data_IF_151762762297
#
_entry.id   IF_151762762297
#
_cell.length_a   1.000
_cell.length_b   1.000
_cell.length_c   1.000
_cell.angle_alpha   90.00
_cell.angle_beta   90.00
_cell.angle_gamma   90.00
#
_symmetry.space_group_name_H-M   'P 1'
#
loop_
_entity.id
_entity.type
_entity.pdbx_description
1 polymer ?
#
# COMPACT_ATOMS: atom_id res chain seq x y z
N UNK A 1 -7.90 -9.67 8.88
CA UNK A 1 -8.81 -10.54 8.00
C UNK A 1 -8.06 -9.83 6.88
N UNK A 2 -7.28 -10.65 5.76
CA UNK A 2 -7.05 -9.79 4.73
C UNK A 2 -7.52 -9.50 3.49
N UNK A 3 -7.46 -8.25 3.08
CA UNK A 3 -8.16 -7.82 1.86
C UNK A 3 -7.31 -8.02 0.76
N UNK A 4 -8.19 -8.06 -0.53
CA UNK A 4 -7.61 -8.64 -1.52
C UNK A 4 -8.24 -7.47 -2.15
N UNK A 5 -6.98 -7.14 -3.26
CA UNK A 5 -6.98 -5.34 -4.12
C UNK A 5 -7.14 -5.46 -5.67
N UNK A 6 -7.51 -4.79 -6.23
CA UNK A 6 -7.25 -4.32 -7.65
C UNK A 6 -6.56 -2.79 -7.33
N UNK A 7 -5.64 -2.49 -9.15
CA UNK A 7 -5.25 -1.69 -8.92
C UNK A 7 -6.38 -0.52 -9.65
N UNK A 8 -6.14 0.96 -8.84
CA UNK A 8 -7.00 1.47 -9.96
C UNK A 8 -6.07 2.29 -10.83
N UNK A 9 -7.11 3.43 -11.48
CA UNK A 9 -6.25 3.83 -12.53
C UNK A 9 -5.35 5.32 -11.95
N UNK A 10 -4.47 5.44 -11.13
CA UNK A 10 -4.10 6.44 -10.50
C UNK A 10 -3.25 7.24 -11.19
N UNK A 11 -2.74 7.46 -12.39
CA UNK A 11 -2.34 8.30 -13.46
C UNK A 11 -3.52 9.54 -14.13
N UNK A 12 -4.60 8.89 -14.45
CA UNK A 12 -5.63 9.46 -14.59
C UNK A 12 -5.94 10.35 -13.32
N UNK A 13 -6.23 10.41 -12.32
CA UNK A 13 -6.36 11.03 -11.17
C UNK A 13 -5.39 12.08 -10.94
N UNK A 14 -4.04 11.65 -11.16
CA UNK A 14 -3.06 12.76 -10.69
C UNK A 14 -2.66 14.00 -12.13
N UNK A 15 -4.03 14.06 -12.87
CA UNK A 15 -3.54 14.85 -14.34
C UNK A 15 -3.80 16.58 -13.01
N UNK A 16 -2.31 17.48 -13.45
CA UNK A 16 -2.03 18.63 -12.80
C UNK A 16 -0.82 18.49 -11.73
N UNK A 17 -1.02 17.21 -11.44
CA UNK A 17 0.14 17.10 -9.99
C UNK A 17 1.40 16.84 -10.56
N UNK A 18 2.37 17.67 -9.90
CA UNK A 18 3.85 18.06 -10.12
C UNK A 18 4.54 16.95 -9.45
N UNK A 19 4.13 16.74 -7.90
CA UNK A 19 4.68 15.41 -7.22
C UNK A 19 3.57 14.77 -6.57
N UNK A 20 3.99 13.32 -5.95
CA UNK A 20 3.59 12.48 -5.58
C UNK A 20 3.63 11.67 -4.13
N UNK A 21 3.27 11.55 -2.75
CA UNK A 21 3.44 10.74 -1.80
C UNK A 21 2.66 9.86 -1.82
N UNK A 22 3.39 8.57 -2.09
CA UNK A 22 3.08 7.70 -2.21
C UNK A 22 3.03 6.65 -0.76
N UNK A 23 2.02 6.62 -0.01
CA UNK A 23 1.74 5.80 1.45
C UNK A 23 0.98 4.43 1.47
N UNK A 24 1.92 3.56 1.57
CA UNK A 24 1.87 2.36 1.51
C UNK A 24 1.34 1.50 2.67
N UNK A 25 -0.10 0.88 2.75
CA UNK A 25 -0.24 0.01 3.78
C UNK A 25 0.95 -1.51 3.93
N UNK A 26 1.53 -2.11 4.53
CA UNK A 26 2.53 -3.13 4.40
C UNK A 26 1.86 -4.31 4.31
N UNK A 27 0.71 -4.50 4.90
CA UNK A 27 -0.33 -5.89 5.13
C UNK A 27 -0.67 -6.40 3.98
N UNK A 28 -2.33 -5.86 4.26
CA UNK A 28 -3.23 -6.10 2.60
C UNK A 28 -2.87 -5.86 1.47
N UNK A 29 -1.86 -4.91 1.00
CA UNK A 29 -1.74 -4.33 -0.08
C UNK A 29 -0.47 -5.57 -0.59
N UNK A 30 0.39 -6.13 0.31
CA UNK A 30 1.65 -6.55 -0.24
C UNK A 30 1.19 -7.94 -0.04
N UNK A 31 0.19 -8.60 0.72
CA UNK A 31 -0.25 -10.07 0.47
C UNK A 31 -1.16 -10.08 -0.71
N UNK A 32 -1.73 -9.19 -1.26
CA UNK A 32 -2.49 -9.52 -2.44
C UNK A 32 -1.38 -9.46 -3.37
N UNK A 33 -0.60 -8.66 -3.41
CA UNK A 33 0.97 -8.49 -4.65
C UNK A 33 1.30 -9.68 -4.64
N UNK A 34 1.65 -10.35 -3.33
CA UNK A 34 2.47 -11.86 -3.52
C UNK A 34 1.83 -13.24 -3.79
N UNK A 35 0.62 -12.55 -3.25
CA UNK A 35 -0.63 -13.89 -3.72
C UNK A 35 -0.62 -13.81 -5.47
N UNK A 36 -1.23 -12.62 -6.07
CA UNK A 36 -1.12 -12.58 -7.86
C UNK A 36 -0.24 -12.68 -7.97
N UNK A 37 1.29 -12.48 -7.76
CA UNK A 37 2.35 -12.77 -8.66
C UNK A 37 2.98 -14.56 -7.83
N UNK A 38 2.45 -14.87 -7.34
CA UNK A 38 2.50 -16.41 -6.68
C UNK A 38 3.93 -16.05 -6.35
N UNK A 39 4.57 -15.48 -5.47
CA UNK A 39 5.86 -15.02 -4.68
C UNK A 39 5.74 -15.09 -2.84
N UNK A 40 6.82 -15.02 -2.72
CA UNK A 40 7.14 -15.11 -1.15
C UNK A 40 6.83 -13.85 -1.34
N UNK A 41 5.67 -14.01 0.14
CA UNK A 41 5.36 -12.44 1.08
C UNK A 41 6.06 -11.90 2.19
N UNK A 42 6.65 -12.78 2.51
CA UNK A 42 8.08 -12.32 3.41
C UNK A 42 8.71 -13.31 3.11
N UNK A 43 10.61 -12.98 3.13
CA UNK A 43 11.19 -13.77 3.43
C UNK A 43 12.53 -13.23 4.49
N UNK A 44 12.69 -14.43 5.89
CA UNK A 44 13.42 -13.87 6.90
C UNK A 44 14.56 -13.17 6.91
N UNK A 45 15.53 -14.62 5.85
CA UNK A 45 16.62 -14.26 5.87
C UNK A 45 17.03 -13.61 4.60
N UNK A 46 16.59 -13.00 3.84
CA UNK A 46 16.85 -12.48 2.20
C UNK A 46 16.14 -10.87 2.33
N UNK A 47 15.37 -10.97 2.72
CA UNK A 47 14.65 -9.30 3.20
C UNK A 47 14.45 -8.92 4.46
N UNK A 48 14.45 -7.76 5.07
CA UNK A 48 14.53 -7.31 6.25
C UNK A 48 12.85 -7.07 6.69
N UNK A 49 12.33 -8.30 6.95
CA UNK A 49 11.14 -8.67 7.20
C UNK A 49 9.98 -7.44 5.89
N UNK A 50 10.73 -7.41 5.10
CA UNK A 50 9.58 -6.71 3.58
C UNK A 50 9.15 -7.54 3.00
N UNK A 51 8.05 -7.30 1.65
CA UNK A 51 6.99 -7.88 1.21
C UNK A 51 8.11 -7.61 -0.27
N UNK A 52 8.98 -8.23 -0.71
CA UNK A 52 9.97 -8.18 -2.23
C UNK A 52 9.04 -7.67 -3.48
N UNK A 53 7.72 -8.68 -3.37
CA UNK A 53 6.91 -7.88 -4.82
C UNK A 53 6.30 -6.92 -4.48
N UNK A 54 5.52 -6.50 -3.13
CA UNK A 54 5.26 -5.14 -3.09
C UNK A 54 5.82 -3.76 -3.42
N UNK A 55 7.34 -4.38 -2.74
CA UNK A 55 8.37 -3.18 -3.23
C UNK A 55 8.70 -3.13 -4.58
N UNK A 56 8.77 -3.84 -5.34
CA UNK A 56 9.04 -3.80 -6.63
C UNK A 56 7.19 -3.36 -7.40
N UNK A 57 5.95 -3.79 -6.55
CA UNK A 57 5.17 -3.13 -7.23
C UNK A 57 4.88 -1.71 -7.06
N UNK A 58 5.38 -0.87 -5.65
CA UNK A 58 5.96 0.58 -5.64
C UNK A 58 6.76 0.81 -6.91
N UNK A 59 8.06 0.38 -6.99
CA UNK A 59 8.95 1.30 -8.13
C UNK A 59 8.28 0.82 -9.08
N UNK A 60 7.35 0.33 -9.87
CA UNK A 60 7.05 0.26 -11.07
C UNK A 60 6.04 1.41 -10.79
N UNK A 61 4.86 1.15 -10.03
CA UNK A 61 4.19 2.33 -10.02
C UNK A 61 4.67 4.04 -9.78
N UNK A 62 6.17 3.95 -9.09
CA UNK A 62 7.16 5.41 -9.18
C UNK A 62 7.17 5.47 -10.54
N UNK A 63 8.22 4.65 -11.56
CA UNK A 63 8.32 4.79 -12.88
C UNK A 63 7.22 5.31 -13.66
N UNK A 64 5.81 4.58 -13.58
CA UNK A 64 4.76 4.75 -14.34
C UNK A 64 4.37 6.38 -14.15
N UNK A 65 4.34 6.92 -13.20
CA UNK A 65 4.10 8.52 -12.53
C UNK A 65 5.53 9.27 -13.17
N UNK A 66 6.81 8.73 -13.01
CA UNK A 66 7.87 9.12 -13.99
C UNK A 66 8.04 9.54 -14.78
N UNK A 67 7.11 8.58 -16.07
CA UNK A 67 6.86 9.40 -17.45
C UNK A 67 5.90 9.75 -17.38
N UNK A 68 5.13 10.55 -17.00
CA UNK A 68 4.29 11.60 -16.59
C UNK A 68 5.24 12.75 -16.20
N UNK A 69 6.32 12.75 -15.99
CA UNK A 69 6.49 13.82 -14.99
C UNK A 69 6.35 14.33 -13.68
N UNK A 70 5.71 13.03 -13.14
CA UNK A 70 5.27 13.02 -11.24
C UNK A 70 6.55 12.90 -10.86
N UNK A 71 6.82 13.71 -9.93
CA UNK A 71 7.85 13.22 -8.55
C UNK A 71 7.28 12.43 -7.89
N UNK A 72 7.82 11.59 -6.69
CA UNK A 72 7.27 10.22 -6.47
C UNK A 72 8.40 10.40 -5.38
N UNK A 73 7.86 10.72 -3.71
CA UNK A 73 8.32 9.71 -3.00
C UNK A 73 7.64 9.16 -1.72
N UNK A 74 8.04 7.62 -1.31
CA UNK A 74 7.29 7.12 -0.46
C UNK A 74 7.26 7.13 1.12
N UNK A 75 6.24 7.20 1.79
CA UNK A 75 6.01 7.40 3.10
C UNK A 75 6.35 6.34 3.69
N UNK A 76 7.87 5.50 4.01
CA UNK A 76 8.24 4.17 4.59
C UNK A 76 8.24 4.00 5.78
N UNK A 77 7.26 2.60 6.06
CA UNK A 77 7.03 2.15 7.45
C UNK A 77 8.14 1.21 7.58
N UNK A 78 9.12 1.13 8.28
CA UNK A 78 10.15 -0.16 8.94
C UNK A 78 9.87 -1.08 9.81
N UNK A 79 8.74 -0.08 10.69
CA UNK A 79 8.58 -1.48 12.08
C UNK A 79 7.04 -1.71 11.81
N UNK A 80 7.22 -3.77 12.39
CA UNK A 80 6.08 -4.21 12.07
C UNK A 80 4.86 -4.01 12.62
N UNK A 81 4.66 -3.26 13.58
CA UNK A 81 3.35 -2.33 14.28
C UNK A 81 2.97 -1.11 13.35
N UNK A 82 3.84 -0.52 12.67
CA UNK A 82 3.59 0.52 11.70
C UNK A 82 2.85 -0.30 10.33
N UNK A 83 2.95 -1.44 9.77
CA UNK A 83 2.34 -1.91 8.74
C UNK A 83 0.90 -1.64 8.85
N UNK A 84 0.17 -2.23 9.49
CA UNK A 84 -1.29 -1.71 9.91
C UNK A 84 -1.45 0.02 9.88
N UNK A 85 -1.97 1.07 8.68
CA UNK A 85 -1.67 2.20 8.53
C UNK A 85 -2.60 2.53 9.14
N UNK A 86 -3.72 1.91 8.91
CA UNK A 86 -4.84 1.89 10.24
C UNK A 86 -4.89 3.03 11.26
N UNK A 87 -3.99 1.46 12.41
CA UNK A 87 -3.69 1.57 13.55
C UNK A 87 -2.64 2.57 14.00
N UNK A 88 -1.89 3.74 13.08
CA UNK A 88 -0.93 4.46 13.26
C UNK A 88 -1.05 5.19 14.64
N UNK A 89 -0.24 5.78 14.75
CA UNK A 89 -0.25 6.73 16.71
C UNK A 89 -0.46 7.56 15.62
N UNK A 90 -0.85 8.53 16.73
CA UNK A 90 -1.06 10.57 16.61
C UNK A 90 0.62 11.10 16.07
N UNK A 91 1.78 10.56 16.49
CA UNK A 91 3.00 10.66 16.27
C UNK A 91 3.33 10.27 14.60
N UNK A 92 2.89 9.22 14.41
CA UNK A 92 2.93 8.69 12.88
C UNK A 92 2.40 9.41 12.03
N UNK A 93 0.70 9.42 12.35
CA UNK A 93 -0.14 10.76 11.15
C UNK A 93 0.64 12.02 10.88
N UNK A 94 0.92 12.63 12.61
CA UNK A 94 1.62 13.96 12.36
C UNK A 94 2.63 13.97 11.13
N UNK A 95 3.78 12.53 11.11
CA UNK A 95 4.90 12.59 10.42
C UNK A 95 4.41 12.32 8.93
N UNK A 96 3.42 11.85 8.87
CA UNK A 96 2.78 11.83 7.38
C UNK A 96 2.61 13.34 7.08
N UNK A 97 1.41 14.24 7.80
CA UNK A 97 0.98 15.58 7.21
C UNK A 97 2.55 16.35 7.42
N UNK A 98 3.49 15.80 7.94
CA UNK A 98 4.61 16.89 7.94
C UNK A 98 5.50 16.34 6.40
N UNK A 99 5.45 15.32 6.20
CA UNK A 99 5.62 14.86 4.63
C UNK A 99 4.60 15.11 3.72
N UNK A 100 3.54 15.24 3.73
CA UNK A 100 2.23 15.65 2.68
C UNK A 100 2.21 16.95 2.53
N UNK A 101 2.73 18.03 3.24
CA UNK A 101 2.58 19.35 3.16
C UNK A 101 3.62 19.38 1.79
N UNK A 102 4.76 18.84 1.39
CA UNK A 102 5.80 18.95 0.04
C UNK A 102 4.97 18.31 -0.93
N UNK A 103 4.03 18.12 -1.24
CA UNK A 103 3.31 17.49 -2.09
C UNK A 103 2.21 17.94 -2.86
N UNK A 104 1.89 17.45 -4.21
CA UNK A 104 0.30 17.99 -4.45
C UNK A 104 -0.69 16.60 -4.06
N UNK A 105 -0.16 15.67 -4.03
CA UNK A 105 -1.31 14.42 -3.80
C UNK A 105 -0.36 13.29 -2.95
N UNK A 106 -1.41 12.24 -2.24
CA UNK A 106 -0.93 11.96 -1.76
C UNK A 106 -1.90 10.31 -2.65
N UNK A 107 -0.77 9.34 -2.44
CA UNK A 107 -1.49 7.97 -2.90
C UNK A 107 -1.64 6.98 -2.41
N UNK A 108 -2.89 6.85 -2.04
CA UNK A 108 -3.02 5.60 -0.87
C UNK A 108 -2.85 3.92 -1.39
N UNK A 109 -1.74 3.41 -1.00
CA UNK A 109 -2.13 1.46 -1.37
C UNK A 109 -2.55 1.19 0.11
N UNK A 110 -3.99 0.95 -0.13
CA UNK A 110 -4.56 0.51 1.33
C UNK A 110 -6.10 0.06 1.33
N UNK A 111 -6.74 -0.33 2.00
CA UNK A 111 -8.28 0.08 1.84
C UNK A 111 -8.88 1.35 2.25
N UNK A 112 -10.12 1.30 2.14
CA UNK A 112 -10.79 2.42 2.50
C UNK A 112 -10.41 2.73 4.30
N UNK A 113 -10.02 2.03 5.28
CA UNK A 113 -9.90 2.44 6.55
C UNK A 113 -8.57 3.27 6.49
N UNK A 114 -7.69 2.91 5.75
CA UNK A 114 -6.44 3.15 5.35
C UNK A 114 -6.31 4.68 4.63
N UNK A 115 -7.50 4.97 4.17
CA UNK A 115 -7.55 6.16 3.08
C UNK A 115 -8.34 6.89 3.97
N UNK A 116 -8.92 6.82 4.88
CA UNK A 116 -9.68 7.56 5.87
C UNK A 116 -8.74 8.18 6.96
N UNK A 117 -8.02 7.22 7.61
CA UNK A 117 -6.64 7.44 8.04
C UNK A 117 -5.82 8.22 7.78
N UNK A 118 -5.12 8.43 5.99
CA UNK A 118 -4.61 9.38 5.30
C UNK A 118 -5.14 10.83 5.27
N UNK A 119 -6.38 10.36 4.93
CA UNK A 119 -7.68 11.88 4.73
C UNK A 119 -7.79 12.82 5.91
N UNK A 120 -7.92 12.15 7.03
CA UNK A 120 -8.09 12.34 8.34
C UNK A 120 -6.25 13.28 9.33
N UNK A 121 -5.25 12.46 8.62
CA UNK A 121 -4.02 13.00 8.85
C UNK A 121 -3.98 13.85 7.97
N UNK A 122 -4.15 14.53 6.61
CA UNK A 122 -3.58 15.42 5.54
C UNK A 122 -4.93 16.31 5.88
N UNK A 123 -5.79 16.27 6.72
CA UNK A 123 -7.25 17.42 6.19
C UNK A 123 -6.65 18.58 6.24
N UNK A 124 -5.76 19.10 6.96
CA UNK A 124 -5.31 20.67 6.97
C UNK A 124 -4.34 20.97 5.71
N UNK A 125 -4.30 20.23 5.11
CA UNK A 125 -3.47 20.53 4.06
C UNK A 125 -4.34 20.52 2.45
N UNK A 126 -3.78 20.81 1.61
CA UNK A 126 -4.52 21.17 0.38
C UNK A 126 -3.95 19.92 -0.51
N UNK A 127 -3.79 18.94 -0.43
CA UNK A 127 -2.90 17.93 -0.68
C UNK A 127 -4.43 16.93 -1.10
N UNK A 128 -4.29 16.63 -1.75
CA UNK A 128 -5.31 15.55 -2.81
C UNK A 128 -5.10 14.22 -2.55
N UNK A 129 -6.18 13.70 -1.82
CA UNK A 129 -6.11 11.96 -1.45
C UNK A 129 -6.55 11.16 -2.75
N UNK A 130 -5.85 10.37 -3.22
CA UNK A 130 -6.08 9.69 -4.10
C UNK A 130 -5.91 8.00 -3.80
N UNK A 131 -6.91 7.19 -4.32
CA UNK A 131 -6.85 5.74 -4.12
C UNK A 131 -5.91 4.54 -5.11
N UNK A 132 -5.16 4.56 -4.72
CA UNK A 132 -4.49 3.45 -5.66
C UNK A 132 -5.26 2.38 -6.10
N UNK A 133 -5.46 1.67 -4.67
CA UNK A 133 -6.15 0.21 -4.76
C UNK A 133 -7.23 0.08 -4.89
N UNK A 134 -8.30 -0.79 -5.12
CA UNK A 134 -9.37 -0.67 -5.37
C UNK A 134 -9.78 -2.01 -3.99
N UNK A 135 -10.84 -2.40 -2.76
CA UNK A 135 -11.25 -3.54 -2.49
C UNK A 135 -12.34 -4.03 -3.48
N UNK A 136 -11.75 -5.48 -3.55
CA UNK A 136 -12.47 -6.40 -4.47
C UNK A 136 -12.91 -7.50 -3.79
N UNK A 137 -12.16 -8.32 -2.52
CA UNK A 137 -13.11 -8.67 -1.41
C UNK A 137 -12.10 -9.27 -0.46
N UNK A 138 -12.67 -10.05 0.46
CA UNK A 138 -11.68 -10.64 1.67
C UNK A 138 -10.49 -11.93 1.01
N UNK A 139 -9.44 -12.03 1.19
CA UNK A 139 -8.58 -13.42 0.84
C UNK A 139 -8.53 -14.17 2.25
N UNK A 140 -9.06 -15.24 1.56
CA UNK A 140 -8.52 -16.45 2.69
C UNK A 140 -7.58 -17.38 2.18
N UNK A 141 -6.45 -17.31 2.83
CA UNK A 141 -5.25 -17.87 2.32
C UNK A 141 -4.78 -18.51 3.32
N UNK A 142 -3.90 -19.88 3.07
CA UNK A 142 -3.45 -20.49 4.20
C UNK A 142 -1.95 -20.15 3.94
N UNK A 143 -1.23 -20.12 5.05
CA UNK A 143 0.46 -19.36 5.25
C UNK A 143 0.91 -20.86 5.35
N UNK A 144 2.03 -20.61 4.23
CA UNK A 144 2.92 -22.29 3.98
C UNK A 144 4.04 -21.54 4.49
N UNK A 145 5.26 -22.02 5.07
CA UNK A 145 6.53 -22.18 5.54
C UNK A 145 7.19 -22.66 4.59
N UNK A 146 8.54 -22.19 4.43
CA UNK A 146 9.51 -22.65 3.04
C UNK A 146 10.08 -22.65 3.56
N UNK A 147 11.69 -23.59 3.69
CA UNK A 147 13.01 -23.49 3.95
C UNK A 147 13.77 -23.04 2.85
N UNK A 148 14.30 -21.81 3.29
CA UNK A 148 15.18 -21.14 4.25
C UNK A 148 13.98 -19.95 4.73
N UNK A 149 13.20 -19.90 5.41
CA UNK A 149 12.42 -18.68 5.99
C UNK A 149 11.37 -18.03 5.27
N UNK A 150 10.96 -18.82 3.58
CA UNK A 150 10.07 -17.93 3.10
C UNK A 150 8.77 -17.91 3.87
N UNK A 151 7.74 -17.24 3.92
CA UNK A 151 6.32 -17.50 3.91
C UNK A 151 5.85 -16.95 2.76
N UNK A 152 4.98 -18.25 2.49
CA UNK A 152 4.14 -18.05 1.23
C UNK A 152 2.71 -18.37 1.19
N UNK A 153 1.77 -18.03 0.52
CA UNK A 153 0.13 -18.11 1.03
C UNK A 153 -0.32 -19.34 -0.17
N UNK A 154 -1.23 -20.02 0.04
CA UNK A 154 -1.44 -21.51 -0.45
C UNK A 154 -3.23 -21.30 -0.89
N UNK A 155 -3.91 -22.13 -1.29
CA UNK A 155 -5.46 -22.15 -1.25
C UNK A 155 -5.59 -21.07 -1.02
N UNK A 156 -5.25 -20.03 -2.00
CA UNK A 156 -6.00 -19.04 -2.00
C UNK A 156 -7.74 -18.79 -2.11
N UNK A 157 -8.40 -17.86 -1.58
CA UNK A 157 -9.49 -18.12 -2.18
C UNK A 157 -10.45 -16.52 -1.96
N UNK A 158 -10.86 -15.52 -2.79
CA UNK A 158 -11.35 -14.57 -2.99
C UNK A 158 -12.90 -14.65 -2.68
N UNK A 159 -13.15 -14.26 -1.55
CA UNK A 159 -14.78 -13.97 -0.77
C UNK A 159 -15.06 -12.53 -1.51
N UNK A 160 -15.73 -12.33 -2.13
CA UNK A 160 -16.58 -11.15 -2.31
C UNK A 160 -17.25 -9.97 -1.56
N UNK A 161 -16.88 -8.76 -1.29
CA UNK A 161 -17.23 -8.07 -0.31
C UNK A 161 -18.77 -8.03 -0.92
N UNK A 162 -19.97 -8.36 -0.23
CA UNK A 162 -21.51 -8.59 -0.58
C UNK A 162 -21.18 -6.49 -0.60
N UNK A 163 -21.61 -5.73 -1.89
CA UNK A 163 -22.38 -4.39 -2.03
C UNK A 163 -23.37 -4.64 -1.53
N UNK A 164 -23.90 -4.00 -0.64
CA UNK A 164 -25.08 -3.83 0.31
C UNK A 164 -25.54 -2.52 -0.87
#
# INVERSE_FOLDING_TARGET
MPIHFEDLDVVSELDGARSVLIVPCNLCPAATVAVREQRPFMQLFRSLFTSAPFEQYIKALQSRLAEKGVKTQVFRSRLYHQWFLCMWTAGRRKKLQRSAKQHDAVVVLGCDSATETVHDAVKSTDCKVIEGMGVTGIMNAQLRFQLPGNITFESCKIVPISRH
#
